data_IF_618188842337
#
_entry.id   IF_618188842337
#
_cell.length_a   1.000
_cell.length_b   1.000
_cell.length_c   1.000
_cell.angle_alpha   90.00
_cell.angle_beta   90.00
_cell.angle_gamma   90.00
#
_symmetry.space_group_name_H-M   'P 1'
#
loop_
_entity.id
_entity.type
_entity.pdbx_description
1 polymer ?
#
# COMPACT_ATOMS: atom_id res chain seq x y z
N UNK A 1 13.73 31.51 9.49
CA UNK A 1 13.46 31.23 10.74
C UNK A 1 13.45 29.44 10.98
N UNK A 2 14.37 29.20 11.10
CA UNK A 2 14.38 27.83 11.15
C UNK A 2 14.22 27.28 12.83
N UNK A 3 13.19 26.63 12.92
CA UNK A 3 13.00 26.04 14.25
C UNK A 3 13.76 25.42 14.63
N UNK A 4 14.33 25.16 15.58
CA UNK A 4 15.37 24.80 16.98
C UNK A 4 14.33 23.41 17.50
N UNK A 5 14.89 22.19 17.11
CA UNK A 5 13.62 21.44 16.97
C UNK A 5 14.49 20.89 18.48
N UNK A 6 13.63 21.22 19.58
CA UNK A 6 14.02 20.84 21.05
C UNK A 6 14.01 19.31 21.17
N UNK A 7 15.42 18.53 21.42
CA UNK A 7 15.67 17.66 22.03
C UNK A 7 14.46 16.67 21.93
N UNK A 8 13.18 17.01 23.50
CA UNK A 8 12.25 16.77 23.94
C UNK A 8 11.00 16.35 22.15
N UNK A 9 11.38 17.30 22.00
CA UNK A 9 10.09 17.05 20.39
C UNK A 9 10.39 16.01 19.56
N UNK A 10 11.81 16.16 19.30
CA UNK A 10 12.65 14.88 18.90
C UNK A 10 12.44 13.32 19.22
N UNK A 11 12.46 13.37 20.50
CA UNK A 11 12.63 12.11 21.13
C UNK A 11 10.76 11.60 21.08
N UNK A 12 10.04 12.42 21.18
CA UNK A 12 8.48 12.35 20.85
C UNK A 12 8.22 12.19 19.56
N UNK A 13 9.18 12.69 18.41
CA UNK A 13 8.52 12.02 17.05
C UNK A 13 8.63 10.50 16.98
N UNK A 14 10.07 10.68 17.56
CA UNK A 14 10.35 9.43 17.38
C UNK A 14 9.67 8.35 17.99
N UNK A 15 8.94 8.41 19.08
CA UNK A 15 8.56 7.64 19.97
C UNK A 15 6.97 6.95 19.23
N UNK A 16 6.42 8.33 18.49
CA UNK A 16 4.86 8.21 18.01
C UNK A 16 5.54 7.89 16.75
N UNK A 17 6.61 8.14 16.17
CA UNK A 17 7.10 7.08 14.67
C UNK A 17 7.43 5.69 14.67
N UNK A 18 7.60 5.37 16.28
CA UNK A 18 7.92 3.81 16.44
C UNK A 18 6.31 3.24 16.59
N UNK A 19 5.62 3.95 17.40
CA UNK A 19 4.19 3.34 17.89
C UNK A 19 3.59 2.56 16.22
N UNK A 20 3.89 4.04 15.36
CA UNK A 20 2.74 3.80 14.08
C UNK A 20 3.51 2.73 13.53
N UNK A 21 4.32 2.88 13.65
CA UNK A 21 5.68 1.65 12.43
C UNK A 21 5.25 0.12 12.93
N UNK A 22 5.07 0.44 14.31
CA UNK A 22 4.37 -0.89 14.93
C UNK A 22 3.02 -1.61 14.42
N UNK A 23 1.87 -0.13 14.33
CA UNK A 23 0.58 -0.56 14.12
C UNK A 23 0.62 -0.62 12.68
N UNK A 24 1.32 -0.32 11.85
CA UNK A 24 1.41 -0.37 10.16
C UNK A 24 2.01 -1.85 10.56
N UNK A 25 3.20 -2.17 10.69
CA UNK A 25 3.79 -3.66 10.90
C UNK A 25 2.74 -5.02 11.00
N UNK A 26 1.81 -4.84 12.19
CA UNK A 26 0.92 -5.64 12.53
C UNK A 26 -0.39 -5.68 11.61
N UNK A 27 -0.43 -4.72 11.21
CA UNK A 27 -1.42 -4.48 10.11
C UNK A 27 -1.74 -5.20 9.23
N UNK A 28 -0.51 -4.88 8.43
CA UNK A 28 -0.02 -5.38 6.91
C UNK A 28 0.29 -7.15 7.29
N UNK A 29 0.77 -7.42 8.53
CA UNK A 29 1.62 -8.37 8.50
C UNK A 29 -0.05 -9.34 8.87
N UNK A 30 -1.14 -9.06 9.56
CA UNK A 30 -2.60 -9.58 9.65
C UNK A 30 -3.31 -9.95 8.17
N UNK A 31 -3.34 -8.46 7.55
CA UNK A 31 -4.07 -8.64 6.06
C UNK A 31 -3.30 -9.74 5.57
N UNK A 32 -1.77 -9.81 5.29
CA UNK A 32 -1.46 -10.87 4.28
C UNK A 32 -1.58 -12.27 5.00
N UNK A 33 -1.68 -12.68 5.98
CA UNK A 33 -2.49 -14.09 6.80
C UNK A 33 -3.47 -14.25 6.08
N UNK A 34 -4.54 -13.21 5.80
CA UNK A 34 -5.80 -13.46 5.31
C UNK A 34 -5.90 -13.63 3.74
N UNK A 35 -4.62 -12.41 3.56
CA UNK A 35 -4.73 -12.84 1.97
C UNK A 35 -4.31 -14.49 1.23
N UNK A 36 -3.51 -14.84 2.56
CA UNK A 36 -2.66 -16.50 2.25
C UNK A 36 -3.80 -17.17 2.72
N UNK A 37 -4.59 -17.19 3.75
CA UNK A 37 -5.59 -17.96 3.96
C UNK A 37 -6.64 -18.06 3.16
N UNK A 38 -6.79 -16.88 2.36
CA UNK A 38 -8.35 -16.88 1.48
C UNK A 38 -7.67 -16.95 -0.03
N UNK A 39 -6.37 -17.08 -0.07
CA UNK A 39 -5.82 -17.52 -1.33
C UNK A 39 -6.75 -16.37 -2.40
N UNK A 40 -6.11 -14.94 -1.76
CA UNK A 40 -6.46 -14.20 -2.80
C UNK A 40 -5.25 -13.57 -3.62
N UNK A 41 -5.59 -13.65 -5.10
CA UNK A 41 -4.09 -13.38 -5.81
C UNK A 41 -4.32 -12.16 -6.52
N UNK A 42 -3.35 -11.63 -7.21
CA UNK A 42 -3.84 -10.36 -8.28
C UNK A 42 -3.62 -10.89 -9.67
N UNK A 43 -4.37 -11.20 -10.20
CA UNK A 43 -4.33 -11.43 -12.02
C UNK A 43 -3.24 -10.48 -12.56
N UNK A 44 -2.60 -11.07 -13.86
CA UNK A 44 -2.08 -9.79 -14.57
C UNK A 44 -3.40 -8.90 -15.37
N UNK A 45 -4.39 -9.03 -15.25
CA UNK A 45 -5.47 -7.82 -15.77
C UNK A 45 -5.75 -7.61 -14.99
N UNK A 46 -5.81 -7.66 -14.02
CA UNK A 46 -5.86 -6.68 -12.25
C UNK A 46 -5.35 -5.63 -12.88
N UNK A 47 -3.43 -6.10 -12.53
CA UNK A 47 -2.59 -5.58 -12.81
C UNK A 47 -2.49 -4.10 -14.04
N UNK A 48 -2.81 -4.61 -15.30
CA UNK A 48 -3.00 -4.15 -16.35
C UNK A 48 -4.17 -2.98 -16.46
N UNK A 49 -5.02 -3.14 -15.56
CA UNK A 49 -6.39 -1.99 -14.91
C UNK A 49 -6.14 -0.92 -13.77
N UNK A 50 -5.23 -1.39 -13.10
CA UNK A 50 -4.23 -0.52 -12.03
C UNK A 50 -3.30 0.57 -12.77
N UNK A 51 -2.57 -0.04 -13.57
CA UNK A 51 -1.82 0.76 -14.79
C UNK A 51 -2.72 1.73 -15.54
N UNK A 52 -3.69 1.42 -16.05
CA UNK A 52 -4.72 2.01 -17.02
C UNK A 52 -5.66 3.41 -15.61
N UNK A 53 -5.42 2.67 -14.52
CA UNK A 53 -5.85 3.86 -13.80
C UNK A 53 -4.99 5.02 -13.74
N UNK A 54 -3.66 4.68 -12.73
CA UNK A 54 -2.74 5.09 -12.62
C UNK A 54 -2.14 6.26 -14.04
N UNK A 55 -1.94 5.64 -15.39
CA UNK A 55 -2.02 6.48 -16.39
C UNK A 55 -2.79 7.85 -16.42
N UNK A 56 -4.13 7.52 -16.31
CA UNK A 56 -4.47 8.00 -16.47
C UNK A 56 -5.44 9.27 -15.22
N UNK A 57 -4.94 9.08 -13.91
CA UNK A 57 -4.84 9.98 -12.70
C UNK A 57 -3.85 10.87 -13.26
N UNK A 58 -2.51 10.52 -13.12
CA UNK A 58 -1.56 11.59 -14.01
C UNK A 58 -1.52 12.01 -14.98
N UNK A 59 -2.19 11.57 -16.00
CA UNK A 59 -2.18 12.20 -17.59
C UNK A 59 -1.25 11.45 -18.73
N UNK A 60 -0.97 10.39 -18.05
CA UNK A 60 0.65 9.87 -18.38
C UNK A 60 0.20 8.30 -20.06
N UNK A 61 1.18 8.43 -20.80
CA UNK A 61 0.87 7.49 -22.03
C UNK A 61 0.84 5.97 -20.75
N UNK A 62 -0.05 4.92 -21.38
CA UNK A 62 0.16 3.64 -20.45
C UNK A 62 1.95 3.12 -20.60
N UNK A 63 2.22 3.26 -21.38
CA UNK A 63 3.30 2.61 -21.81
C UNK A 63 4.40 2.87 -21.41
N UNK A 64 4.71 4.67 -20.86
CA UNK A 64 5.28 4.80 -19.84
C UNK A 64 5.15 4.56 -18.51
N UNK A 65 4.13 4.65 -17.99
CA UNK A 65 3.43 4.34 -16.56
C UNK A 65 4.37 2.65 -16.52
N UNK A 66 3.96 1.61 -17.45
CA UNK A 66 4.65 0.17 -17.20
C UNK A 66 6.15 0.49 -16.96
N UNK A 67 6.45 1.29 -18.03
CA UNK A 67 8.11 1.28 -18.46
C UNK A 67 8.69 1.83 -16.83
N UNK A 68 8.22 2.85 -16.28
CA UNK A 68 8.90 3.04 -15.18
C UNK A 68 8.61 2.31 -13.75
N UNK A 69 7.23 1.52 -13.72
CA UNK A 69 7.05 0.97 -12.70
C UNK A 69 7.98 -1.07 -13.39
N UNK A 70 7.96 -0.99 -13.90
CA UNK A 70 9.25 -1.92 -14.44
C UNK A 70 10.50 -1.82 -14.34
N UNK A 71 10.92 -0.59 -14.69
CA UNK A 71 12.68 0.13 -14.71
C UNK A 71 12.94 0.24 -12.95
N UNK A 72 11.78 0.69 -12.45
CA UNK A 72 11.94 0.85 -11.03
C UNK A 72 11.88 -0.10 -9.99
N UNK A 73 11.30 -1.09 -10.63
CA UNK A 73 11.41 -2.46 -9.40
C UNK A 73 10.05 -2.59 -9.06
N UNK A 74 9.52 -1.38 -9.19
CA UNK A 74 7.97 -1.61 -8.61
C UNK A 74 6.81 -2.52 -8.56
N UNK A 75 7.58 -3.35 -9.39
CA UNK A 75 6.07 -4.44 -10.10
C UNK A 75 5.45 -5.11 -9.15
N UNK A 76 6.14 -5.82 -7.94
CA UNK A 76 6.02 -6.54 -6.94
C UNK A 76 5.35 -5.41 -6.27
N UNK A 77 5.44 -4.12 -5.53
CA UNK A 77 5.00 -3.73 -4.69
C UNK A 77 3.70 -3.28 -4.64
N UNK A 78 3.69 -2.83 -6.35
CA UNK A 78 2.00 -2.50 -6.91
C UNK A 78 1.02 -3.38 -6.65
N UNK A 79 1.71 -4.92 -7.18
CA UNK A 79 1.16 -6.20 -7.15
C UNK A 79 0.42 -6.11 -5.49
N UNK A 80 1.50 -6.03 -4.46
CA UNK A 80 1.53 -6.26 -3.20
C UNK A 80 -0.09 -4.65 -2.96
N UNK A 81 0.38 -3.63 -2.99
CA UNK A 81 -0.83 -2.78 -2.65
C UNK A 81 -2.33 -3.13 -3.62
N UNK A 82 -2.06 -3.90 -4.91
CA UNK A 82 -3.29 -4.32 -5.11
C UNK A 82 -4.13 -5.51 -4.30
N UNK A 83 -3.21 -6.13 -3.74
CA UNK A 83 -3.57 -7.62 -3.41
C UNK A 83 -4.21 -7.17 -2.03
N UNK A 84 -3.44 -6.53 -1.01
CA UNK A 84 -3.87 -5.52 0.21
C UNK A 84 -5.22 -4.71 -0.14
N UNK A 85 -5.78 -3.91 -0.95
CA UNK A 85 -6.90 -3.00 -1.06
C UNK A 85 -7.78 -4.80 -1.14
N UNK A 86 -7.21 -5.24 -2.14
CA UNK A 86 -8.60 -6.81 -2.04
C UNK A 86 -9.00 -7.27 -1.11
N UNK A 87 -7.82 -6.91 0.02
CA UNK A 87 -7.88 -7.95 0.93
C UNK A 87 -9.10 -7.54 1.87
N UNK A 88 -9.08 -5.77 2.09
CA UNK A 88 -9.60 -5.09 2.74
C UNK A 88 -10.77 -4.99 2.41
N UNK A 89 -11.01 -5.21 0.68
CA UNK A 89 -12.80 -4.83 0.24
C UNK A 89 -13.20 -6.65 -0.07
N UNK A 90 -12.54 -7.50 0.54
CA UNK A 90 -13.24 -8.75 1.46
C UNK A 90 -13.30 -8.86 2.52
N UNK A 91 -12.93 -7.71 3.44
CA UNK A 91 -12.90 -7.63 4.63
C UNK A 91 -14.52 -6.62 5.15
N UNK A 92 -14.36 -6.06 3.80
CA UNK A 92 -15.61 -4.96 4.22
C UNK A 92 -16.65 -5.72 3.57
N UNK A 93 -16.69 -6.99 2.54
CA UNK A 93 -18.03 -7.58 2.02
C UNK A 93 -18.15 -8.36 2.91
N UNK A 94 -17.70 -8.98 4.08
CA UNK A 94 -17.73 -9.74 4.75
C UNK A 94 -18.11 -9.89 6.42
N UNK A 95 -17.75 -8.07 6.45
CA UNK A 95 -18.02 -7.24 8.14
C UNK A 95 -19.35 -7.35 8.25
N UNK A 96 -20.12 -7.88 9.27
CA UNK A 96 -21.27 -7.36 9.51
C UNK A 96 -21.16 -5.97 10.53
N UNK A 97 -21.73 -5.38 9.16
CA UNK A 97 -21.79 -3.44 9.78
C UNK A 97 -23.26 -3.45 9.99
N UNK A 98 -23.38 -3.42 11.53
CA UNK A 98 -24.26 -2.70 12.81
C UNK A 98 -24.43 -1.52 12.33
#
# INVERSE_FOLDING_TARGET
>A
TQQDIKKEDLEQLKSEGKKKAEQNLNNHLILKKIAEKENLKVSDQEMHEQFKEIAKANNLPLAQVIDSVNKEGKKEELRSSILFKKTVDFLVEHAIIE
#
